data_IF_287731873437
#
_entry.id   IF_287731873437
#
_cell.length_a   1.000
_cell.length_b   1.000
_cell.length_c   1.000
_cell.angle_alpha   90.00
_cell.angle_beta   90.00
_cell.angle_gamma   90.00
#
_symmetry.space_group_name_H-M   'P 1'
#
loop_
_entity.id
_entity.type
_entity.pdbx_description
1 polymer ?
#
# COMPACT_ATOMS: atom_id res chain seq x y z
N UNK A 1 2.25 -25.75 -17.47
CA UNK A 1 1.35 -24.54 -18.03
C UNK A 1 2.61 -23.99 -18.74
N UNK A 2 2.52 -23.23 -19.88
CA UNK A 2 3.12 -22.88 -21.45
C UNK A 2 4.19 -22.33 -20.68
N UNK A 3 5.55 -22.60 -21.45
CA UNK A 3 6.41 -21.67 -20.88
C UNK A 3 6.33 -20.40 -21.99
N UNK A 4 6.58 -18.71 -21.05
CA UNK A 4 6.36 -17.64 -22.19
C UNK A 4 7.37 -17.07 -21.60
N UNK A 5 8.43 -17.53 -21.46
CA UNK A 5 9.95 -16.89 -21.07
C UNK A 5 9.65 -15.70 -20.12
N UNK A 6 8.53 -15.39 -19.34
CA UNK A 6 7.88 -14.26 -17.90
C UNK A 6 7.37 -15.04 -16.91
N UNK A 7 8.49 -14.45 -15.51
CA UNK A 7 7.84 -14.26 -14.39
C UNK A 7 7.27 -13.28 -14.19
N UNK A 8 6.51 -12.78 -12.85
CA UNK A 8 5.98 -11.50 -12.03
C UNK A 8 6.39 -12.05 -10.69
N UNK A 9 7.08 -11.10 -10.25
CA UNK A 9 7.15 -10.91 -8.88
C UNK A 9 6.52 -10.08 -8.44
N UNK A 10 5.34 -10.22 -7.37
CA UNK A 10 4.17 -9.22 -6.46
C UNK A 10 4.83 -8.82 -4.79
N UNK A 11 5.52 -7.86 -5.06
CA UNK A 11 5.70 -7.25 -3.60
C UNK A 11 4.18 -6.25 -2.70
N UNK A 12 3.89 -6.85 -1.60
CA UNK A 12 3.05 -6.27 -0.83
C UNK A 12 3.73 -5.49 0.78
N UNK A 13 4.21 -4.18 1.03
CA UNK A 13 4.50 -4.34 2.47
C UNK A 13 3.22 -3.47 3.50
N UNK A 14 3.74 -3.61 4.45
CA UNK A 14 2.80 -3.70 5.36
C UNK A 14 2.15 -2.02 5.00
N UNK A 15 0.76 -2.01 5.39
CA UNK A 15 -0.28 -0.55 5.23
C UNK A 15 0.13 0.24 6.25
N UNK A 16 0.37 1.67 5.40
CA UNK A 16 1.51 2.67 5.56
C UNK A 16 2.78 3.17 5.38
N UNK A 17 3.37 1.95 5.03
CA UNK A 17 4.73 2.10 3.88
C UNK A 17 4.53 3.44 3.25
N UNK A 18 5.99 3.64 3.29
CA UNK A 18 6.12 5.27 2.39
C UNK A 18 6.90 4.40 0.75
N UNK A 19 6.47 5.39 -0.07
CA UNK A 19 6.98 5.00 -1.71
C UNK A 19 8.30 4.97 -1.78
N UNK A 20 9.35 5.46 -0.81
CA UNK A 20 10.65 5.30 -0.71
C UNK A 20 11.15 3.70 0.14
N UNK A 21 10.29 3.94 0.54
CA UNK A 21 10.61 2.11 1.77
C UNK A 21 10.36 1.33 0.34
N UNK A 22 9.18 1.29 0.31
CA UNK A 22 8.87 -0.07 -1.06
C UNK A 22 9.85 0.34 -2.17
N UNK A 23 10.33 1.60 -2.87
CA UNK A 23 10.96 1.65 -3.59
C UNK A 23 12.74 1.09 -3.24
N UNK A 24 13.27 1.35 -2.28
CA UNK A 24 14.24 0.75 -2.07
C UNK A 24 14.53 -0.55 -1.55
N UNK A 25 13.15 -1.14 -1.09
CA UNK A 25 13.01 -2.47 -1.32
C UNK A 25 13.02 -3.03 -2.77
N UNK A 26 12.26 -2.99 -3.55
CA UNK A 26 12.40 -2.96 -4.72
C UNK A 26 13.53 -3.04 -5.80
N UNK A 27 14.85 -1.71 -4.93
CA UNK A 27 15.74 -1.88 -5.81
C UNK A 27 16.92 -3.25 -5.12
N UNK A 28 16.42 -3.53 -4.04
CA UNK A 28 17.43 -4.85 -3.33
C UNK A 28 17.05 -5.69 -4.46
N UNK A 29 15.16 -5.83 -4.28
CA UNK A 29 15.04 -7.34 -4.67
C UNK A 29 15.52 -7.29 -6.29
N UNK A 30 15.32 -6.51 -7.27
CA UNK A 30 15.56 -6.32 -8.36
C UNK A 30 17.36 -7.09 -8.09
N UNK A 31 18.25 -6.51 -7.55
CA UNK A 31 19.68 -6.77 -7.51
C UNK A 31 19.75 -8.04 -7.20
N UNK A 32 19.14 -8.60 -5.88
CA UNK A 32 18.81 -10.18 -5.66
C UNK A 32 18.59 -11.10 -6.74
N UNK A 33 17.22 -10.69 -7.44
CA UNK A 33 16.46 -11.48 -8.63
C UNK A 33 17.77 -11.82 -9.71
N UNK A 34 18.47 -10.69 -9.94
CA UNK A 34 19.83 -10.56 -10.95
C UNK A 34 20.91 -11.39 -10.41
N UNK A 35 21.05 -11.80 -9.28
CA UNK A 35 21.89 -12.51 -9.41
C UNK A 35 21.39 -14.11 -9.19
N UNK A 36 20.48 -14.29 -8.87
CA UNK A 36 19.42 -15.62 -8.53
C UNK A 36 19.10 -16.13 -9.82
N UNK A 37 18.57 -15.68 -11.05
CA UNK A 37 18.58 -15.89 -12.10
C UNK A 37 18.95 -15.08 -13.31
N UNK A 38 20.29 -16.33 -13.23
CA UNK A 38 21.25 -15.94 -14.50
C UNK A 38 20.72 -15.88 -16.26
N UNK A 39 19.33 -16.77 -16.09
CA UNK A 39 18.98 -16.85 -17.49
C UNK A 39 17.71 -15.03 -17.26
N UNK A 40 17.71 -14.72 -16.68
CA UNK A 40 17.12 -12.61 -16.95
C UNK A 40 18.02 -12.62 -18.13
N UNK A 41 16.60 -11.60 -18.92
CA UNK A 41 17.05 -11.21 -20.35
C UNK A 41 16.61 -9.66 -20.02
N UNK A 42 15.86 -9.79 -18.94
CA UNK A 42 15.16 -7.91 -18.65
C UNK A 42 14.50 -7.95 -17.36
N UNK A 43 14.54 -6.98 -16.44
CA UNK A 43 13.85 -6.69 -15.06
C UNK A 43 13.76 -5.81 -15.21
N UNK A 44 11.81 -5.54 -15.24
CA UNK A 44 11.50 -4.02 -15.34
C UNK A 44 10.53 -3.95 -13.96
N UNK A 45 10.71 -2.86 -13.55
CA UNK A 45 10.10 -3.04 -11.89
C UNK A 45 9.13 -2.00 -11.70
N UNK A 46 8.20 -1.73 -11.02
CA UNK A 46 7.56 -0.64 -10.98
C UNK A 46 7.23 -0.37 -9.27
N UNK A 47 7.35 0.46 -8.93
CA UNK A 47 6.81 0.89 -7.08
C UNK A 47 5.32 1.77 -7.32
N UNK A 48 4.66 1.50 -6.55
CA UNK A 48 3.37 2.68 -6.29
C UNK A 48 2.35 2.34 -7.17
N UNK A 49 1.73 1.67 -7.87
CA UNK A 49 0.77 1.11 -8.30
C UNK A 49 -0.17 1.26 -8.05
N UNK A 50 -1.24 2.46 -8.98
CA UNK A 50 -2.70 2.38 -8.98
C UNK A 50 -2.71 3.63 -7.31
N UNK A 51 -1.83 4.53 -6.91
CA UNK A 51 -2.03 4.97 -5.47
C UNK A 51 -1.52 4.28 -4.83
N UNK A 52 -1.44 3.45 -4.48
CA UNK A 52 -0.33 2.42 -3.70
C UNK A 52 1.06 2.48 -2.71
N UNK A 53 1.30 3.11 -2.16
CA UNK A 53 2.99 3.05 -2.06
C UNK A 53 3.49 1.91 -1.11
N UNK A 54 2.71 1.13 -0.89
CA UNK A 54 3.26 -0.57 -0.28
C UNK A 54 3.01 -1.31 -1.22
N UNK A 55 2.62 -1.17 -2.25
CA UNK A 55 2.40 -2.11 -3.03
C UNK A 55 3.58 -2.06 -5.06
N UNK A 56 4.58 -2.85 -5.23
CA UNK A 56 5.22 -2.80 -6.20
C UNK A 56 5.28 -4.71 -6.92
N UNK A 57 5.59 -4.48 -8.10
CA UNK A 57 5.66 -5.37 -9.21
C UNK A 57 6.95 -5.51 -9.99
N UNK A 58 7.65 -6.57 -10.12
CA UNK A 58 8.74 -6.78 -11.75
C UNK A 58 8.54 -7.47 -12.20
N UNK A 59 8.55 -7.55 -13.31
CA UNK A 59 8.17 -8.48 -14.46
C UNK A 59 9.87 -8.85 -14.65
N UNK A 60 10.15 -10.48 -14.46
CA UNK A 60 11.12 -10.49 -15.00
C UNK A 60 11.05 -11.83 -16.53
N UNK A 61 11.91 -11.11 -17.40
CA UNK A 61 12.04 -11.63 -18.43
C UNK A 61 13.23 -12.31 -18.96
N UNK A 62 12.62 -13.86 -18.85
CA UNK A 62 13.73 -14.65 -19.28
C UNK A 62 14.51 -14.75 -20.94
N UNK A 63 16.12 -14.85 -21.14
CA UNK A 63 15.97 -15.64 -22.28
C UNK A 63 14.92 -16.94 -23.04
N UNK A 64 14.72 -16.96 -24.22
CA UNK A 64 13.97 -18.00 -24.75
C UNK A 64 14.48 -19.44 -24.27
N UNK A 65 13.28 -19.97 -24.39
CA UNK A 65 13.42 -21.35 -23.70
C UNK A 65 14.43 -22.51 -24.09
N UNK A 66 14.60 -22.39 -25.62
CA UNK A 66 16.03 -22.81 -26.24
C UNK A 66 17.45 -22.22 -25.91
N UNK A 67 17.33 -21.36 -25.37
CA UNK A 67 18.86 -20.56 -24.87
C UNK A 67 18.62 -20.81 -23.34
N UNK A 68 18.44 -21.52 -22.47
CA UNK A 68 18.22 -21.98 -21.34
C UNK A 68 18.00 -23.40 -20.56
N UNK A 69 19.00 -23.61 -19.51
CA UNK A 69 18.87 -25.01 -19.36
C UNK A 69 17.26 -24.98 -18.10
N UNK A 70 17.28 -24.15 -17.31
CA UNK A 70 16.03 -24.38 -16.70
C UNK A 70 14.75 -23.92 -17.52
N UNK A 71 13.53 -24.54 -17.31
CA UNK A 71 12.20 -23.81 -17.48
C UNK A 71 11.88 -22.87 -16.45
N UNK A 72 10.81 -22.10 -17.52
CA UNK A 72 10.15 -20.94 -16.21
C UNK A 72 9.52 -20.99 -15.06
N UNK A 73 8.82 -22.65 -14.91
CA UNK A 73 7.97 -23.61 -13.74
C UNK A 73 9.62 -23.78 -13.00
N UNK A 74 10.45 -24.00 -13.48
CA UNK A 74 11.69 -24.71 -12.61
C UNK A 74 12.28 -23.27 -11.97
N UNK A 75 11.86 -22.15 -12.51
CA UNK A 75 12.53 -20.83 -12.11
C UNK A 75 11.58 -20.55 -10.74
N UNK A 76 10.73 -20.42 -10.80
CA UNK A 76 9.21 -19.82 -10.54
C UNK A 76 9.40 -21.18 -8.68
N UNK A 77 9.78 -22.00 -9.49
CA UNK A 77 9.65 -23.10 -7.66
C UNK A 77 10.89 -22.82 -7.13
N UNK A 78 11.66 -22.63 -7.69
CA UNK A 78 13.44 -22.38 -7.03
C UNK A 78 13.13 -21.44 -6.23
N UNK A 79 13.20 -19.94 -7.03
CA UNK A 79 12.57 -18.31 -6.33
C UNK A 79 11.44 -18.60 -5.13
N UNK A 80 10.48 -19.22 -5.52
CA UNK A 80 9.21 -18.90 -4.09
C UNK A 80 9.38 -19.35 -2.76
N UNK A 81 10.06 -20.33 -2.59
CA UNK A 81 10.75 -20.53 -1.02
C UNK A 81 11.61 -19.59 -0.60
N UNK A 82 12.78 -18.53 -1.52
CA UNK A 82 13.69 -17.49 -1.02
C UNK A 82 13.32 -16.54 -0.94
N UNK A 83 12.11 -16.11 -1.90
CA UNK A 83 11.37 -14.54 -1.62
C UNK A 83 10.79 -14.81 -0.47
N UNK A 84 10.26 -16.10 -0.04
CA UNK A 84 9.24 -16.00 0.89
C UNK A 84 10.16 -15.39 2.51
N UNK A 85 11.26 -15.92 2.46
CA UNK A 85 12.35 -15.46 3.26
C UNK A 85 12.95 -14.19 3.47
N UNK A 86 12.15 -12.88 2.54
CA UNK A 86 12.43 -11.68 2.29
C UNK A 86 11.83 -11.27 3.03
N UNK A 87 12.51 -10.53 4.18
CA UNK A 87 11.43 -9.23 5.38
C UNK A 87 11.51 -7.82 4.56
N UNK A 88 10.47 -7.88 5.23
CA UNK A 88 10.61 -5.72 4.77
C UNK A 88 8.93 -5.93 4.01
N UNK A 89 8.72 -6.87 3.14
CA UNK A 89 7.54 -7.12 2.33
C UNK A 89 7.41 -8.64 1.67
N UNK A 90 5.90 -8.89 1.74
CA UNK A 90 5.75 -10.00 1.56
C UNK A 90 5.49 -10.22 -0.10
N UNK A 91 6.48 -11.12 -0.39
CA UNK A 91 7.28 -11.16 -1.66
C UNK A 91 6.59 -12.26 -2.56
N UNK A 92 6.01 -12.39 -3.69
CA UNK A 92 5.34 -13.69 -4.24
C UNK A 92 5.95 -13.97 -5.75
N UNK A 93 6.48 -14.40 -6.40
CA UNK A 93 6.38 -15.41 -7.55
C UNK A 93 5.00 -15.47 -8.39
N UNK A 94 4.51 -15.05 -9.15
CA UNK A 94 3.62 -15.50 -10.21
C UNK A 94 3.42 -16.05 -11.48
N UNK A 95 3.17 -16.73 -12.09
CA UNK A 95 3.04 -16.89 -13.61
C UNK A 95 1.58 -16.54 -14.19
N UNK A 96 1.62 -15.73 -15.60
CA UNK A 96 0.58 -15.23 -16.47
C UNK A 96 -0.26 -16.85 -16.84
N UNK A 97 -1.15 -16.83 -16.06
CA UNK A 97 -2.07 -18.20 -16.49
C UNK A 97 -2.54 -17.64 -18.06
N UNK A 98 -2.51 -18.86 -19.09
CA UNK A 98 -2.83 -19.05 -20.34
C UNK A 98 -4.52 -18.59 -20.90
N UNK A 99 -5.26 -19.67 -19.62
CA UNK A 99 -7.40 -19.24 -19.69
C UNK A 99 -7.33 -18.87 -18.23
N UNK A 100 -7.89 -17.74 -18.25
CA UNK A 100 -8.58 -17.39 -16.48
C UNK A 100 -8.72 -16.21 -16.07
N UNK A 101 -8.89 -15.64 -15.37
CA UNK A 101 -9.30 -14.30 -14.74
C UNK A 101 -7.59 -13.89 -14.48
N UNK A 102 -7.62 -13.22 -15.69
CA UNK A 102 -6.38 -11.91 -15.75
C UNK A 102 -5.70 -10.93 -15.04
N UNK A 103 -6.48 -11.07 -13.95
CA UNK A 103 -6.41 -10.15 -12.63
C UNK A 103 -5.41 -10.45 -11.50
N UNK A 104 -5.15 -11.77 -11.56
CA UNK A 104 -3.82 -12.23 -10.46
C UNK A 104 -4.13 -12.82 -9.10
N UNK A 105 -5.59 -12.98 -9.42
CA UNK A 105 -5.99 -12.89 -7.70
C UNK A 105 -5.95 -14.85 -7.70
N UNK A 106 -6.35 -15.45 -6.57
CA UNK A 106 -5.86 -16.89 -5.67
C UNK A 106 -7.65 -17.26 -6.27
N UNK A 107 -7.53 -18.72 -7.06
CA UNK A 107 -8.57 -19.25 -7.74
C UNK A 107 -9.68 -19.40 -6.80
N UNK A 108 -9.87 -19.47 -5.73
CA UNK A 108 -11.29 -19.37 -4.75
C UNK A 108 -11.17 -17.74 -4.56
N UNK A 109 -12.40 -17.61 -4.35
CA UNK A 109 -12.78 -15.87 -4.02
C UNK A 109 -14.14 -15.99 -3.85
N UNK A 110 -14.31 -15.52 -2.20
CA UNK A 110 -15.32 -15.27 -1.43
C UNK A 110 -15.54 -14.06 -1.10
N UNK A 111 -17.00 -13.29 -1.16
CA UNK A 111 -17.15 -12.07 -1.03
C UNK A 111 -18.19 -11.77 0.44
N UNK A 112 -17.73 -11.58 1.06
CA UNK A 112 -18.24 -11.06 2.37
C UNK A 112 -18.87 -9.57 2.63
N UNK A 113 -20.44 -10.14 2.45
CA UNK A 113 -21.09 -8.17 2.88
C UNK A 113 -21.68 -8.55 3.66
N UNK A 114 -22.20 -6.95 4.02
CA UNK A 114 -22.42 -6.55 5.20
C UNK A 114 -22.95 -5.25 4.99
N UNK A 115 -23.95 -4.55 6.11
CA UNK A 115 -24.37 -3.49 5.99
C UNK A 115 -23.99 -2.25 6.15
N UNK A 116 -22.67 -2.20 6.97
CA UNK A 116 -22.14 -1.28 7.35
C UNK A 116 -20.55 -1.88 7.90
N UNK A 117 -19.50 -0.82 7.68
CA UNK A 117 -18.27 -1.53 7.66
C UNK A 117 -18.00 -2.09 9.11
N UNK A 118 -18.51 -1.55 10.19
CA UNK A 118 -18.69 -2.15 11.71
C UNK A 118 -18.72 -3.55 11.70
N UNK A 119 -19.71 -3.81 10.95
CA UNK A 119 -20.22 -5.09 11.07
C UNK A 119 -19.46 -6.15 10.49
N UNK A 120 -19.11 -5.64 9.58
CA UNK A 120 -17.27 -6.21 8.68
C UNK A 120 -16.47 -6.32 9.71
N UNK A 121 -15.72 -5.63 10.25
CA UNK A 121 -14.68 -5.29 11.48
C UNK A 121 -15.10 -6.17 12.05
N UNK A 122 -16.13 -6.83 12.75
CA UNK A 122 -16.27 -7.96 13.78
C UNK A 122 -16.59 -8.89 12.91
N UNK A 123 -17.23 -9.32 12.11
CA UNK A 123 -17.26 -10.95 11.44
C UNK A 123 -15.40 -11.15 10.87
N UNK A 124 -14.71 -10.47 10.21
CA UNK A 124 -13.66 -10.48 9.25
C UNK A 124 -12.60 -11.38 10.27
N UNK A 125 -12.49 -10.87 11.30
CA UNK A 125 -10.83 -11.82 12.34
C UNK A 125 -11.77 -13.37 12.52
N UNK A 126 -13.39 -13.36 12.95
CA UNK A 126 -13.84 -14.89 13.28
C UNK A 126 -13.61 -15.48 11.94
N UNK A 127 -13.92 -15.04 10.56
CA UNK A 127 -13.76 -15.88 9.93
C UNK A 127 -12.64 -16.28 8.79
N UNK A 128 -11.18 -15.08 9.08
CA UNK A 128 -10.30 -15.38 8.71
C UNK A 128 -9.37 -16.44 9.76
N UNK A 129 -9.79 -16.45 11.53
CA UNK A 129 -9.32 -16.91 11.95
C UNK A 129 -9.73 -18.79 11.57
N UNK A 130 -10.77 -18.87 11.30
CA UNK A 130 -11.15 -20.72 10.96
C UNK A 130 -10.48 -20.76 9.07
N UNK A 131 -10.54 -19.79 8.26
CA UNK A 131 -9.80 -20.25 7.12
C UNK A 131 -8.24 -20.46 7.50
N UNK A 132 -7.69 -19.56 8.55
CA UNK A 132 -6.42 -19.78 8.83
C UNK A 132 -6.27 -21.45 9.24
N UNK A 133 -6.97 -21.77 10.23
CA UNK A 133 -6.93 -23.28 10.86
C UNK A 133 -7.44 -24.59 9.97
N UNK A 134 -7.88 -24.12 8.60
CA UNK A 134 -8.33 -24.95 7.68
C UNK A 134 -7.52 -25.57 7.09
N UNK A 135 -7.32 -26.82 6.64
CA UNK A 135 -6.05 -27.64 6.29
C UNK A 135 -6.32 -27.90 4.38
N UNK A 136 -7.32 -27.03 3.92
CA UNK A 136 -8.22 -27.28 3.08
C UNK A 136 -7.25 -26.31 2.03
N UNK A 137 -6.62 -24.72 2.37
CA UNK A 137 -6.20 -24.04 1.95
C UNK A 137 -4.62 -23.78 2.32
N UNK A 138 -3.71 -23.65 1.07
CA UNK A 138 -2.42 -23.25 1.28
C UNK A 138 -1.90 -21.85 1.25
N UNK A 139 -2.73 -21.03 0.82
CA UNK A 139 -2.20 -19.68 1.05
C UNK A 139 -4.01 -18.90 0.93
N UNK A 140 -4.38 -17.86 1.46
CA UNK A 140 -5.50 -16.95 1.43
C UNK A 140 -4.73 -15.80 2.10
N UNK A 141 -6.04 -14.38 1.33
CA UNK A 141 -5.53 -12.91 1.41
C UNK A 141 -6.82 -12.91 2.01
N UNK A 142 -7.20 -11.32 2.39
CA UNK A 142 -8.10 -10.57 2.54
C UNK A 142 -8.34 -9.25 1.89
N UNK A 143 -8.86 -9.02 0.90
CA UNK A 143 -8.43 -7.49 0.14
C UNK A 143 -9.02 -6.31 1.31
N UNK A 144 -10.08 -6.38 2.49
CA UNK A 144 -10.09 -5.28 3.23
C UNK A 144 -9.47 -5.31 4.65
N UNK A 145 -8.32 -4.64 4.54
CA UNK A 145 -6.83 -5.08 5.63
C UNK A 145 -7.75 -3.40 6.98
N UNK A 146 -7.61 -3.79 8.45
CA UNK A 146 -7.60 -2.45 8.71
C UNK A 146 -6.72 -2.19 9.25
N UNK A 147 -5.44 -1.88 8.57
CA UNK A 147 -4.06 -1.98 9.08
C UNK A 147 -3.48 -0.62 8.61
N UNK A 148 -3.78 0.26 8.12
CA UNK A 148 -3.17 1.31 7.81
C UNK A 148 -3.29 2.84 8.88
N UNK A 149 -2.32 3.14 9.12
CA UNK A 149 -2.41 4.36 10.51
C UNK A 149 -3.13 5.22 9.77
N UNK A 150 -3.76 5.57 10.80
CA UNK A 150 -4.03 7.10 10.43
C UNK A 150 -4.22 8.36 11.71
N UNK A 151 -3.73 9.43 11.42
CA UNK A 151 -3.59 10.23 12.57
C UNK A 151 -4.78 11.51 12.72
N UNK A 152 -5.89 11.03 13.48
CA UNK A 152 -7.25 11.93 13.34
C UNK A 152 -6.37 13.02 14.29
N UNK A 153 -7.08 14.48 13.98
CA UNK A 153 -6.25 15.52 14.31
C UNK A 153 -7.62 16.48 14.61
N UNK A 154 -8.59 16.55 16.08
CA UNK A 154 -9.80 17.16 16.22
C UNK A 154 -9.21 18.98 17.12
N UNK A 155 -9.69 19.50 16.24
CA UNK A 155 -9.60 21.09 16.75
C UNK A 155 -10.09 21.18 17.64
N UNK A 156 -9.80 21.61 18.89
CA UNK A 156 -10.25 22.72 20.15
C UNK A 156 -10.98 24.09 20.22
N UNK A 157 -11.85 23.73 19.06
CA UNK A 157 -13.10 24.88 19.02
C UNK A 157 -13.15 25.83 20.02
N UNK A 158 -13.40 25.74 20.71
CA UNK A 158 -13.44 26.53 22.41
C UNK A 158 -11.59 27.00 22.83
N UNK A 159 -10.62 26.19 22.68
CA UNK A 159 -9.30 27.33 23.10
C UNK A 159 -9.10 27.87 21.81
N UNK A 160 -9.58 27.39 20.44
CA UNK A 160 -9.15 27.89 19.39
C UNK A 160 -9.80 29.31 19.16
N UNK A 161 -11.07 29.93 20.08
CA UNK A 161 -11.54 30.63 19.99
C UNK A 161 -11.19 31.80 20.89
N UNK A 162 -10.98 31.60 22.40
CA UNK A 162 -10.24 32.20 23.45
C UNK A 162 -9.29 32.71 22.77
N UNK A 163 -8.28 31.98 21.91
CA UNK A 163 -6.98 32.38 21.51
C UNK A 163 -7.02 33.36 20.56
N UNK A 164 -8.19 33.53 19.64
CA UNK A 164 -8.46 34.20 18.57
C UNK A 164 -7.92 33.55 17.12
N UNK A 165 -8.01 32.21 17.44
CA UNK A 165 -7.45 31.33 15.96
C UNK A 165 -8.47 31.53 15.70
N UNK A 166 -8.85 31.31 14.28
CA UNK A 166 -9.61 30.37 13.41
C UNK A 166 -9.61 29.16 12.74
N UNK A 167 -10.54 28.22 13.17
CA UNK A 167 -10.00 27.01 12.59
C UNK A 167 -9.93 26.87 11.06
N UNK A 168 -10.73 28.23 9.83
CA UNK A 168 -9.66 28.14 9.18
C UNK A 168 -8.43 28.39 8.68
N UNK A 169 -7.64 29.22 9.35
CA UNK A 169 -6.32 29.52 9.54
C UNK A 169 -5.50 27.95 10.46
N UNK A 170 -6.51 27.51 11.43
CA UNK A 170 -5.57 26.16 11.30
C UNK A 170 -5.38 24.91 10.47
N UNK A 171 -6.97 24.73 9.70
CA UNK A 171 -6.55 23.90 8.28
C UNK A 171 -5.92 24.38 7.72
N UNK A 172 -6.31 25.66 7.01
CA UNK A 172 -4.74 26.19 6.23
C UNK A 172 -3.67 25.87 6.20
N UNK A 173 -3.13 25.81 7.63
CA UNK A 173 -1.52 25.79 7.60
C UNK A 173 -1.57 24.56 7.80
N UNK A 174 -2.14 23.29 8.82
CA UNK A 174 -2.05 22.08 8.21
C UNK A 174 -1.85 21.48 6.78
N UNK A 175 -3.07 21.94 6.16
CA UNK A 175 -2.63 22.13 4.56
C UNK A 175 -1.46 21.77 4.13
N UNK A 176 -1.06 23.49 4.12
CA UNK A 176 0.05 24.45 3.72
C UNK A 176 1.72 23.59 4.28
N UNK A 177 1.47 23.04 5.79
CA UNK A 177 2.61 21.96 6.43
C UNK A 177 2.64 20.53 5.99
N UNK A 178 1.63 20.26 5.74
CA UNK A 178 1.66 18.56 5.99
C UNK A 178 1.14 17.90 4.39
N UNK A 179 0.63 18.63 3.84
CA UNK A 179 0.31 18.08 2.44
C UNK A 179 1.02 18.86 1.35
N UNK A 180 1.23 18.02 0.14
CA UNK A 180 2.00 18.94 -0.94
C UNK A 180 0.96 20.00 -1.70
N UNK A 181 0.63 21.09 -1.02
CA UNK A 181 -0.29 22.03 -1.50
C UNK A 181 0.09 22.81 -2.55
N UNK A 182 -0.46 23.13 -3.67
CA UNK A 182 0.08 23.68 -4.69
C UNK A 182 -0.62 25.51 -4.52
N UNK A 183 0.14 26.12 -3.98
CA UNK A 183 0.20 27.80 -3.88
C UNK A 183 0.21 28.71 -4.97
N UNK A 184 0.53 27.91 -6.61
CA UNK A 184 0.56 28.99 -7.72
C UNK A 184 1.06 27.89 -9.05
N UNK A 185 1.01 29.33 -9.50
CA UNK A 185 2.60 28.97 -11.02
C UNK A 185 2.97 30.05 -11.50
N UNK A 186 4.24 29.63 -12.01
CA UNK A 186 4.81 30.27 -12.74
C UNK A 186 5.47 29.88 -14.38
N UNK A 187 5.81 31.04 -15.36
CA UNK A 187 6.06 30.49 -16.25
C UNK A 187 6.80 31.01 -16.89
N UNK A 188 7.91 29.49 -17.49
CA UNK A 188 9.19 30.11 -17.47
C UNK A 188 9.63 29.83 -19.24
N UNK A 189 10.07 30.28 -19.71
CA UNK A 189 10.24 29.47 -21.45
C UNK A 189 8.99 29.00 -22.04
N UNK A 190 7.65 29.93 -21.78
CA UNK A 190 6.73 29.57 -22.55
C UNK A 190 5.60 28.51 -21.70
N UNK A 191 6.07 27.67 -20.84
CA UNK A 191 5.59 26.47 -20.17
C UNK A 191 5.16 27.01 -18.42
N UNK A 192 3.88 26.68 -17.98
CA UNK A 192 3.34 26.75 -16.81
C UNK A 192 4.14 25.68 -15.96
N UNK A 193 4.55 25.74 -14.72
CA UNK A 193 5.19 24.86 -13.83
C UNK A 193 4.23 25.33 -12.64
N UNK A 194 4.12 24.46 -12.00
CA UNK A 194 3.18 24.46 -10.74
C UNK A 194 3.96 25.04 -9.55
N UNK A 195 4.13 25.51 -8.37
CA UNK A 195 4.58 25.71 -7.18
C UNK A 195 4.18 25.12 -6.08
N UNK A 196 4.65 24.38 -5.39
CA UNK A 196 3.83 23.35 -4.51
C UNK A 196 4.85 23.55 -3.13
N UNK A 197 4.09 23.90 -1.99
CA UNK A 197 4.91 24.13 -0.57
C UNK A 197 4.42 22.79 0.35
N UNK A 198 5.76 22.76 0.69
CA UNK A 198 5.36 21.35 1.73
C UNK A 198 6.68 21.93 3.25
N UNK A 199 6.37 21.32 4.32
CA UNK A 199 7.49 21.14 5.00
C UNK A 199 8.81 19.68 4.35
N UNK A 200 9.86 20.25 4.73
CA UNK A 200 10.74 19.17 5.05
C UNK A 200 10.28 17.77 5.77
N UNK A 201 10.66 16.66 4.75
CA UNK A 201 10.30 15.46 5.10
C UNK A 201 10.73 15.00 7.08
N UNK A 202 11.62 15.48 7.17
CA UNK A 202 12.25 15.56 8.70
C UNK A 202 11.51 16.28 9.42
N UNK A 203 11.19 17.35 9.19
CA UNK A 203 9.57 18.48 9.88
C UNK A 203 8.25 17.90 10.13
N UNK A 204 8.12 17.01 9.73
CA UNK A 204 6.80 16.59 9.42
C UNK A 204 6.73 14.86 9.48
N UNK A 205 7.59 13.95 9.87
CA UNK A 205 7.59 12.53 10.09
C UNK A 205 6.98 11.96 10.69
N UNK A 206 6.63 12.83 12.28
CA UNK A 206 6.48 12.28 13.79
C UNK A 206 5.25 13.17 14.38
N UNK A 207 4.23 12.73 14.47
CA UNK A 207 3.19 13.41 15.46
C UNK A 207 3.50 14.50 16.15
N UNK A 208 4.90 14.36 16.65
CA UNK A 208 5.30 15.87 17.73
C UNK A 208 5.66 16.52 16.88
N UNK A 209 6.31 16.72 15.32
CA UNK A 209 6.61 17.92 14.70
C UNK A 209 5.35 18.30 14.87
N UNK A 210 4.21 18.81 14.91
CA UNK A 210 3.13 19.54 15.01
C UNK A 210 3.18 20.82 15.86
N UNK A 211 3.95 20.25 17.30
CA UNK A 211 4.51 21.33 18.18
C UNK A 211 5.14 22.68 18.09
N UNK A 212 5.93 22.58 16.63
CA UNK A 212 6.85 23.17 16.28
C UNK A 212 6.21 24.17 15.09
N UNK A 213 4.55 23.72 14.99
CA UNK A 213 4.04 24.40 13.71
C UNK A 213 3.21 25.51 14.76
N UNK A 214 3.16 26.74 13.86
CA UNK A 214 2.51 28.04 14.55
C UNK A 214 1.32 28.49 13.82
N UNK A 215 0.22 28.96 14.32
CA UNK A 215 -1.08 29.60 13.88
C UNK A 215 -0.95 31.29 14.36
N UNK A 216 -1.28 32.13 13.68
CA UNK A 216 -1.05 33.85 13.65
C UNK A 216 -2.80 33.80 14.76
N UNK A 217 -2.59 34.12 16.18
CA UNK A 217 -4.06 34.46 17.14
C UNK A 217 -3.79 35.83 17.01
N UNK A 218 -5.45 36.10 17.75
CA UNK A 218 -4.96 37.24 18.71
C UNK A 218 -3.93 38.49 18.90
N UNK A 219 -4.05 39.83 18.34
CA UNK A 219 -2.72 40.94 18.27
C UNK A 219 -1.37 39.55 17.83
N UNK A 220 -1.76 39.41 16.74
CA UNK A 220 -0.58 38.63 15.81
C UNK A 220 0.23 37.81 16.98
N UNK A 221 -0.50 37.76 18.14
CA UNK A 221 0.43 36.28 18.52
C UNK A 221 0.55 34.91 17.60
N UNK A 222 1.91 34.33 17.78
CA UNK A 222 2.03 33.07 17.37
C UNK A 222 1.49 32.23 18.60
N UNK A 223 0.76 31.03 18.31
CA UNK A 223 0.43 29.99 19.13
C UNK A 223 0.65 28.78 18.01
N UNK A 224 1.47 27.75 18.93
CA UNK A 224 1.37 26.43 18.50
C UNK A 224 0.64 25.62 18.18
N UNK A 225 0.28 24.91 17.15
CA UNK A 225 -0.82 23.82 16.92
C UNK A 225 -1.24 22.73 17.67
N UNK A 226 -0.65 22.37 18.79
CA UNK A 226 -0.24 21.24 19.41
C UNK A 226 -1.28 22.10 20.98
N UNK A 227 -1.33 23.31 20.96
CA UNK A 227 -2.15 23.74 21.90
C UNK A 227 -3.97 23.64 21.53
N UNK A 228 -3.93 23.81 20.41
CA UNK A 228 -5.32 23.71 19.46
C UNK A 228 -6.07 22.58 19.02
N UNK A 229 -4.95 21.48 18.93
CA UNK A 229 -5.01 19.98 18.53
C UNK A 229 -5.21 19.17 19.46
N UNK A 230 -6.25 18.09 19.21
CA UNK A 230 -5.37 16.79 19.57
C UNK A 230 -5.68 15.78 19.03
N UNK A 231 -4.59 14.93 19.21
CA UNK A 231 -4.32 13.78 17.65
C UNK A 231 -4.65 12.12 18.43
N UNK A 232 -4.87 11.85 17.73
CA UNK A 232 -5.59 10.23 17.86
C UNK A 232 -5.33 9.66 16.95
N UNK A 233 -4.16 7.94 17.40
CA UNK A 233 -4.33 7.22 16.82
C UNK A 233 -5.05 6.43 16.66
N UNK A 234 -5.87 5.98 15.11
CA UNK A 234 -6.53 4.72 15.00
C UNK A 234 -5.98 4.09 13.56
N UNK A 235 -6.71 2.84 13.28
CA UNK A 235 -6.19 2.25 11.88
C UNK A 235 -8.05 2.29 11.17
N UNK A 236 -7.16 2.55 9.63
CA UNK A 236 -8.71 2.24 8.80
C UNK A 236 -8.08 1.55 7.72
N UNK A 237 -9.22 0.86 7.00
CA UNK A 237 -8.88 0.48 5.70
C UNK A 237 -8.75 1.24 4.78
N UNK A 238 -7.47 1.43 3.80
CA UNK A 238 -7.03 1.99 3.12
C UNK A 238 -8.19 2.19 1.70
N UNK A 239 -8.81 1.00 1.50
CA UNK A 239 -10.17 0.91 0.87
C UNK A 239 -11.13 0.50 1.17
N UNK A 240 -12.30 0.99 0.44
CA UNK A 240 -13.68 0.13 0.77
C UNK A 240 -13.85 -0.06 -0.44
N UNK A 241 -14.80 -1.70 -0.39
CA UNK A 241 -15.12 -2.21 -1.34
C UNK A 241 -16.54 -2.49 -1.30
N UNK A 242 -17.19 -2.46 -2.14
CA UNK A 242 -18.73 -2.69 -2.26
C UNK A 242 -19.62 -3.33 -3.67
N UNK A 243 -19.97 -4.44 -2.87
CA UNK A 243 -20.41 -5.77 -4.24
C UNK A 243 -21.86 -6.01 -3.99
N UNK A 244 -22.84 -5.37 -4.76
CA UNK A 244 -24.02 -5.47 -4.66
C UNK A 244 -24.89 -4.57 -4.50
N UNK A 245 -23.90 -3.07 -3.52
CA UNK A 245 -24.19 -2.08 -2.95
C UNK A 245 -23.89 -2.15 -1.39
N UNK A 246 -23.78 -3.17 -1.16
CA UNK A 246 -23.26 -3.64 0.14
C UNK A 246 -21.82 -3.32 0.33
N UNK A 247 -21.26 -2.81 1.62
CA UNK A 247 -20.35 -2.53 2.00
C UNK A 247 -19.17 -4.59 1.81
N UNK A 248 -18.42 -5.00 1.30
CA UNK A 248 -17.55 -6.16 0.98
C UNK A 248 -16.34 -5.97 1.31
N UNK A 249 -16.07 -7.47 1.57
CA UNK A 249 -14.10 -7.93 1.45
C UNK A 249 -14.56 -8.98 1.02
N UNK A 250 -13.30 -9.36 0.24
CA UNK A 250 -13.03 -10.42 -0.79
C UNK A 250 -12.24 -11.24 -0.17
N UNK A 251 -12.70 -12.71 0.08
CA UNK A 251 -11.53 -13.40 0.89
C UNK A 251 -10.99 -14.47 -0.30
N UNK A 252 -9.63 -14.27 -0.96
CA UNK A 252 -9.13 -15.12 -1.51
C UNK A 252 -8.14 -16.23 -1.28
N UNK A 253 -8.86 -17.26 -1.99
CA UNK A 253 -7.65 -18.56 -1.20
C UNK A 253 -7.22 -19.77 -2.47
N UNK A 254 -6.09 -20.26 -2.44
CA UNK A 254 -5.82 -21.22 -3.23
C UNK A 254 -6.01 -22.49 -2.16
N UNK A 255 -5.91 -23.81 -2.87
CA UNK A 255 -6.19 -25.35 -2.32
C UNK A 255 -4.57 -25.59 -1.94
N UNK A 256 -5.25 -26.39 -1.06
CA UNK A 256 -3.95 -27.07 -0.50
C UNK A 256 -3.63 -28.27 -1.51
N UNK A 257 -2.15 -28.64 -1.46
CA UNK A 257 -1.56 -29.57 -2.56
C UNK A 257 -2.50 -31.37 -2.77
N UNK A 258 -2.99 -31.44 -3.42
CA UNK A 258 -4.19 -32.19 -3.78
C UNK A 258 -4.97 -32.16 -3.67
N UNK A 259 -5.76 -31.17 -3.42
CA UNK A 259 -7.11 -30.75 -3.08
C UNK A 259 -7.51 -30.24 -4.55
N UNK A 260 -8.88 -29.83 -4.89
CA UNK A 260 -9.72 -29.59 -6.23
C UNK A 260 -10.65 -28.40 -5.66
N UNK A 261 -10.68 -28.03 -6.54
CA UNK A 261 -12.16 -26.85 -6.91
C UNK A 261 -13.48 -27.50 -7.35
N UNK A 262 -13.73 -28.65 -6.60
CA UNK A 262 -14.67 -29.20 -6.87
C UNK A 262 -15.25 -30.17 -5.96
#
# INVERSE_FOLDING_TARGET
MEDRAQLRVVSTATEGSSFEYMDQYMTDLTTYLEKEVPEENLIMSLTGRGGQTNSAFCNVMLVPSEDRDRTQQEIADDLAPQLKQLTGARTMVTQRQTFGNQRGGLPVEYVIQAKNLDDLKGILPKFMNEVSQSPEFSTYDLDLKFTKPELTININRDKAALLGVSVEDISRTLQLTMSDQRIGYYILNGKQYQIISEFDKSQRNKPADLATVYVRGKDNKLVSLDNLVTMEESSTPPRLFRYDRFVSATVSASPAKGKTLG
#
